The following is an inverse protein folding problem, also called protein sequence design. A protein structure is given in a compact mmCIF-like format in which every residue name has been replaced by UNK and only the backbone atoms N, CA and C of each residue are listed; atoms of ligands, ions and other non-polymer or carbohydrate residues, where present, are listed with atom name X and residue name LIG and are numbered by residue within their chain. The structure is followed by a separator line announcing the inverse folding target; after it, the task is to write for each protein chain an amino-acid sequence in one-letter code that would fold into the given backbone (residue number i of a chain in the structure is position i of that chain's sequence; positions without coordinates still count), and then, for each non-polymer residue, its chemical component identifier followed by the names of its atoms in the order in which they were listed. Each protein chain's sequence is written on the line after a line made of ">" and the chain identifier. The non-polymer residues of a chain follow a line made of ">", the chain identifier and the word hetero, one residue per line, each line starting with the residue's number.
data_IF_393795178527
#
_entry.id   IF_393795178527
#
_cell.length_a   1.000
_cell.length_b   1.000
_cell.length_c   1.000
_cell.angle_alpha   90.00
_cell.angle_beta   90.00
_cell.angle_gamma   90.00
#
_symmetry.space_group_name_H-M   'P 1'
#
loop_
_entity.id
_entity.type
_entity.pdbx_description
1 polymer ?
#
# COMPACT_ATOMS: atom_id res chain seq x y z
N UNK A 1 -17.49 -15.77 -4.10
CA UNK A 1 -16.55 -16.74 -3.16
C UNK A 1 -15.77 -17.56 -4.03
N UNK A 2 -15.78 -18.24 -4.65
CA UNK A 2 -15.59 -19.64 -5.59
C UNK A 2 -14.86 -18.89 -6.22
N UNK A 3 -15.29 -18.02 -7.12
CA UNK A 3 -14.55 -17.39 -8.54
C UNK A 3 -13.24 -16.41 -8.01
N UNK A 4 -13.14 -15.62 -6.85
CA UNK A 4 -12.03 -15.34 -6.50
C UNK A 4 -10.92 -16.57 -5.85
N UNK A 5 -11.30 -17.07 -5.62
CA UNK A 5 -10.14 -18.21 -4.51
C UNK A 5 -9.61 -19.08 -6.10
N UNK A 6 -10.27 -19.52 -7.05
CA UNK A 6 -9.83 -19.88 -8.24
C UNK A 6 -9.02 -18.96 -9.14
N UNK A 7 -8.93 -17.79 -8.98
CA UNK A 7 -8.53 -16.75 -9.81
C UNK A 7 -7.20 -16.49 -8.69
N UNK A 8 -7.56 -16.26 -7.62
CA UNK A 8 -6.31 -16.58 -6.86
C UNK A 8 -4.91 -17.77 -6.82
N UNK A 9 -5.57 -18.81 -7.03
CA UNK A 9 -5.06 -19.75 -7.56
C UNK A 9 -4.51 -20.30 -8.63
N UNK A 10 -4.59 -19.73 -9.81
CA UNK A 10 -4.24 -19.60 -11.03
C UNK A 10 -3.14 -18.33 -11.18
N UNK A 11 -3.10 -17.36 -10.58
CA UNK A 11 -2.11 -16.28 -10.37
C UNK A 11 -1.28 -16.78 -9.57
N UNK A 12 -1.42 -17.55 -8.43
CA UNK A 12 -0.31 -18.10 -7.84
C UNK A 12 0.90 -19.62 -8.70
N UNK A 13 -0.53 -20.36 -9.36
CA UNK A 13 0.63 -21.71 -10.03
C UNK A 13 0.83 -20.69 -11.78
N UNK A 14 0.79 -19.65 -11.95
CA UNK A 14 1.70 -18.80 -13.23
C UNK A 14 2.81 -18.05 -12.37
N UNK A 15 2.70 -17.09 -11.01
CA UNK A 15 4.06 -17.50 -10.65
C UNK A 15 5.02 -18.25 -9.81
N UNK A 16 4.68 -19.31 -9.82
CA UNK A 16 5.19 -20.63 -9.92
C UNK A 16 5.99 -20.88 -10.62
N UNK A 17 4.99 -21.22 -11.93
CA UNK A 17 5.64 -21.65 -13.37
C UNK A 17 6.65 -20.50 -13.76
N UNK A 18 6.22 -19.28 -13.44
CA UNK A 18 7.27 -18.48 -14.25
C UNK A 18 8.66 -18.59 -13.36
N UNK A 19 8.88 -18.51 -12.24
CA UNK A 19 9.82 -19.28 -10.83
C UNK A 19 10.74 -20.42 -11.19
N UNK A 20 9.78 -21.07 -11.45
CA UNK A 20 10.11 -22.23 -12.24
C UNK A 20 11.46 -21.99 -13.33
N UNK A 21 10.53 -21.87 -14.40
CA UNK A 21 11.53 -21.22 -15.95
C UNK A 21 12.64 -20.54 -15.67
N UNK A 22 12.71 -19.50 -14.92
CA UNK A 22 14.05 -18.63 -15.07
C UNK A 22 14.69 -19.64 -14.19
N UNK A 23 14.83 -20.26 -13.33
CA UNK A 23 15.72 -20.91 -12.01
C UNK A 23 16.06 -22.24 -13.46
N UNK A 24 15.06 -22.74 -13.98
CA UNK A 24 16.12 -23.74 -15.22
C UNK A 24 16.68 -22.86 -16.17
N UNK A 25 16.39 -21.50 -16.71
CA UNK A 25 17.47 -21.21 -17.52
C UNK A 25 18.49 -20.86 -17.17
N UNK A 26 18.56 -20.32 -15.73
CA UNK A 26 19.98 -20.20 -15.11
C UNK A 26 20.71 -21.19 -14.41
N UNK A 27 19.97 -22.44 -13.96
CA UNK A 27 20.77 -23.23 -14.34
C UNK A 27 21.53 -24.22 -15.61
N UNK A 28 20.49 -23.77 -16.48
CA UNK A 28 21.07 -24.33 -17.80
C UNK A 28 22.01 -23.52 -18.48
N UNK A 29 22.03 -22.31 -18.22
CA UNK A 29 23.64 -21.43 -18.43
C UNK A 29 24.39 -21.51 -17.51
N UNK A 30 24.85 -22.04 -15.79
CA UNK A 30 25.46 -21.79 -15.33
C UNK A 30 26.43 -23.21 -15.49
N UNK A 31 25.46 -24.86 -15.86
CA UNK A 31 26.10 -25.85 -16.39
C UNK A 31 26.99 -25.38 -17.86
N UNK A 32 26.31 -25.01 -18.87
CA UNK A 32 27.22 -24.46 -19.62
C UNK A 32 28.48 -23.44 -19.42
N UNK A 33 28.46 -22.31 -18.53
CA UNK A 33 29.94 -22.01 -17.92
C UNK A 33 30.65 -22.55 -17.47
N UNK A 34 29.95 -23.21 -16.49
CA UNK A 34 30.82 -24.64 -16.09
C UNK A 34 31.55 -25.57 -16.32
N UNK A 35 30.92 -26.09 -17.66
CA UNK A 35 31.60 -27.01 -18.41
C UNK A 35 32.50 -26.31 -19.59
N UNK A 36 32.44 -25.12 -19.83
CA UNK A 36 33.45 -24.58 -20.36
C UNK A 36 34.69 -23.89 -19.84
N UNK A 37 34.76 -23.62 -18.70
CA UNK A 37 35.20 -23.42 -17.86
C UNK A 37 36.53 -25.03 -17.53
N UNK A 38 35.61 -25.70 -17.18
CA UNK A 38 36.78 -26.90 -17.12
C UNK A 38 36.88 -27.52 -18.43
N UNK A 39 36.41 -27.72 -19.32
CA UNK A 39 37.32 -27.77 -20.51
C UNK A 39 39.03 -27.01 -21.13
N UNK A 40 38.95 -26.01 -20.54
CA UNK A 40 40.04 -25.35 -20.47
C UNK A 40 40.70 -25.02 -21.87
N UNK A 41 39.80 -24.97 -22.83
CA UNK A 41 39.34 -24.70 -23.98
C UNK A 41 39.94 -23.23 -24.19
N UNK A 42 40.74 -22.95 -24.35
CA UNK A 42 40.92 -21.44 -25.33
C UNK A 42 39.79 -21.60 -26.46
N UNK A 43 38.69 -20.70 -26.09
CA UNK A 43 37.54 -20.69 -27.23
C UNK A 43 38.11 -20.21 -28.93
N UNK A 44 38.58 -21.08 -29.40
CA UNK A 44 38.73 -21.35 -30.98
C UNK A 44 36.88 -21.64 -31.02
N UNK A 45 36.54 -20.11 -31.34
CA UNK A 45 35.04 -20.34 -31.90
C UNK A 45 35.58 -20.63 -33.31
N UNK A 46 35.22 -22.33 -33.67
CA UNK A 46 35.42 -22.50 -34.98
C UNK A 46 34.57 -21.74 -36.44
N UNK A 47 33.87 -21.34 -36.02
CA UNK A 47 32.90 -20.71 -37.05
C UNK A 47 33.61 -18.99 -36.84
N UNK A 48 34.49 -18.52 -36.38
CA UNK A 48 35.09 -16.97 -36.22
C UNK A 48 36.45 -16.77 -37.26
N UNK A 49 36.51 -18.40 -37.39
CA UNK A 49 37.64 -18.48 -38.58
C UNK A 49 37.31 -18.21 -39.99
N UNK A 50 35.78 -18.75 -40.46
CA UNK A 50 35.45 -17.96 -41.50
C UNK A 50 34.40 -16.82 -40.86
N UNK A 51 34.86 -15.63 -41.46
CA UNK A 51 33.37 -14.76 -41.05
C UNK A 51 32.35 -14.65 -42.24
N UNK A 52 31.67 -15.19 -41.96
CA UNK A 52 30.25 -15.61 -42.30
C UNK A 52 30.01 -14.02 -41.85
N UNK A 53 29.85 -12.64 -43.19
CA UNK A 53 29.39 -11.68 -42.33
C UNK A 53 28.44 -11.57 -41.97
N UNK A 54 28.19 -11.01 -41.08
CA UNK A 54 26.93 -10.99 -39.66
C UNK A 54 25.60 -10.47 -40.70
N UNK A 55 24.97 -11.26 -41.07
CA UNK A 55 24.08 -11.35 -41.76
C UNK A 55 22.76 -10.50 -41.26
N UNK A 56 23.34 -9.15 -41.44
CA UNK A 56 22.18 -7.97 -40.82
C UNK A 56 21.03 -8.27 -41.53
N UNK A 57 20.34 -8.41 -42.62
CA UNK A 57 19.42 -9.14 -43.41
C UNK A 57 18.15 -9.83 -42.02
N UNK A 58 19.04 -11.09 -41.82
CA UNK A 58 18.33 -11.78 -41.26
C UNK A 58 18.00 -11.41 -39.98
N UNK A 59 19.02 -10.72 -39.12
CA UNK A 59 19.03 -9.87 -38.13
C UNK A 59 17.63 -8.64 -37.89
N UNK A 60 17.37 -8.01 -38.67
CA UNK A 60 16.68 -6.93 -39.49
C UNK A 60 15.40 -7.66 -39.28
N UNK A 61 15.47 -8.99 -39.83
CA UNK A 61 13.87 -10.05 -39.83
C UNK A 61 13.49 -10.54 -38.75
N UNK A 62 14.47 -11.22 -38.03
CA UNK A 62 14.18 -11.32 -36.53
C UNK A 62 13.39 -10.38 -35.88
N UNK A 63 14.29 -8.87 -35.72
CA UNK A 63 13.84 -7.60 -34.94
C UNK A 63 12.71 -7.60 -35.51
N UNK A 64 12.55 -7.08 -36.13
CA UNK A 64 10.99 -6.88 -36.83
C UNK A 64 9.32 -7.98 -36.49
N UNK A 65 10.10 -9.05 -36.50
CA UNK A 65 9.31 -10.41 -36.56
C UNK A 65 8.69 -10.14 -34.57
N UNK A 66 10.08 -9.91 -33.80
CA UNK A 66 9.85 -9.28 -32.21
C UNK A 66 9.05 -8.25 -32.22
N UNK A 67 8.80 -7.20 -32.99
CA UNK A 67 8.18 -5.61 -32.51
C UNK A 67 6.71 -6.37 -33.11
N UNK A 68 6.48 -7.44 -34.12
CA UNK A 68 4.81 -7.92 -34.59
C UNK A 68 4.23 -8.96 -33.39
N UNK A 69 5.23 -9.35 -32.76
CA UNK A 69 5.11 -10.01 -31.65
C UNK A 69 4.81 -9.57 -30.35
N UNK A 70 5.30 -8.74 -29.81
CA UNK A 70 5.61 -7.28 -29.24
C UNK A 70 3.65 -6.49 -29.44
N UNK A 71 3.49 -6.49 -30.45
CA UNK A 71 2.38 -5.45 -31.44
C UNK A 71 1.08 -6.28 -30.85
N UNK A 72 1.36 -7.92 -31.17
CA UNK A 72 -0.09 -8.55 -31.63
C UNK A 72 -0.09 -8.53 -29.76
N UNK A 73 0.85 -8.93 -28.71
CA UNK A 73 0.19 -8.85 -27.38
C UNK A 73 -0.32 -7.44 -26.59
N UNK A 74 -0.02 -6.32 -27.31
CA UNK A 74 -0.13 -5.19 -26.76
C UNK A 74 -1.79 -4.75 -27.11
N UNK A 75 -2.23 -5.36 -28.25
CA UNK A 75 -3.60 -5.52 -28.81
C UNK A 75 -4.42 -6.41 -28.04
N UNK A 76 -3.77 -7.56 -27.73
CA UNK A 76 -4.60 -8.82 -26.99
C UNK A 76 -4.39 -8.28 -25.22
N UNK A 77 -3.88 -7.56 -24.50
CA UNK A 77 -4.16 -6.73 -23.61
C UNK A 77 -4.80 -5.69 -23.35
N UNK A 78 -4.94 -4.71 -24.66
CA UNK A 78 -5.39 -3.92 -24.82
C UNK A 78 -7.49 -3.60 -25.11
N UNK A 79 -7.44 -4.93 -25.77
CA UNK A 79 -8.77 -5.56 -25.89
C UNK A 79 -9.31 -6.42 -25.03
N UNK A 80 -9.01 -7.45 -23.59
CA UNK A 80 -9.13 -7.98 -22.68
C UNK A 80 -9.60 -6.63 -21.88
N UNK A 81 -8.45 -5.64 -21.51
CA UNK A 81 -8.47 -4.22 -20.86
C UNK A 81 -9.92 -3.98 -20.98
N UNK A 82 -10.17 -3.87 -22.30
CA UNK A 82 -11.37 -2.87 -23.31
C UNK A 82 -13.19 -3.78 -22.72
N UNK A 83 -12.42 -5.35 -22.99
CA UNK A 83 -13.81 -5.88 -22.72
C UNK A 83 -14.03 -6.34 -21.16
N UNK A 84 -12.94 -5.89 -20.27
CA UNK A 84 -12.71 -5.97 -18.91
C UNK A 84 -14.34 -4.80 -18.39
N UNK A 85 -12.80 -3.74 -19.05
CA UNK A 85 -14.38 -2.73 -18.32
C UNK A 85 -15.54 -2.44 -18.82
N UNK A 86 -15.93 -2.99 -20.21
CA UNK A 86 -17.02 -2.84 -20.58
C UNK A 86 -18.11 -3.81 -19.77
N UNK A 87 -17.49 -5.09 -19.44
CA UNK A 87 -18.21 -5.77 -18.46
C UNK A 87 -18.96 -5.29 -17.59
N UNK A 88 -17.91 -4.97 -17.03
CA UNK A 88 -18.17 -3.50 -15.03
C UNK A 88 -18.62 -2.67 -15.33
N UNK A 89 -18.68 -2.26 -16.75
CA UNK A 89 -19.65 -0.64 -17.26
C UNK A 89 -20.71 -0.54 -16.34
N UNK A 90 -22.04 -1.67 -16.67
CA UNK A 90 -23.36 -2.11 -15.81
C UNK A 90 -23.57 -2.17 -14.39
N UNK A 91 -22.33 -2.57 -13.95
CA UNK A 91 -22.39 -2.56 -12.75
C UNK A 91 -21.70 -1.33 -11.85
N UNK A 92 -23.11 -0.57 -11.30
CA UNK A 92 -23.09 0.53 -10.52
C UNK A 92 -22.00 0.61 -9.39
N UNK A 93 -22.01 -0.36 -8.83
CA UNK A 93 -20.91 -0.76 -7.36
C UNK A 93 -19.43 -0.49 -8.02
N UNK A 94 -19.28 -0.37 -9.28
CA UNK A 94 -17.46 -0.72 -9.35
C UNK A 94 -17.62 0.39 -9.91
N UNK A 95 -18.72 1.16 -10.50
CA UNK A 95 -18.50 2.68 -11.78
C UNK A 95 -18.84 3.84 -10.73
N UNK A 96 -18.10 4.48 -9.96
CA UNK A 96 -17.92 5.37 -9.11
C UNK A 96 -18.13 6.86 -10.34
N UNK A 97 -19.59 7.11 -10.64
CA UNK A 97 -19.41 8.32 -11.22
C UNK A 97 -19.81 9.04 -9.89
N UNK A 98 -20.23 8.38 -8.48
CA UNK A 98 -20.43 8.55 -7.27
C UNK A 98 -18.83 8.84 -6.69
N UNK A 99 -18.28 9.94 -6.86
CA UNK A 99 -17.25 9.91 -5.73
C UNK A 99 -17.75 9.67 -4.38
N UNK A 100 -17.66 8.43 -4.34
CA UNK A 100 -17.70 8.31 -2.43
C UNK A 100 -18.34 9.46 -2.14
N UNK A 101 -18.67 10.69 -1.09
CA UNK A 101 -18.38 11.25 -0.29
C UNK A 101 -17.69 11.24 1.04
N UNK A 102 -16.19 10.82 0.56
CA UNK A 102 -15.09 10.49 1.64
C UNK A 102 -15.06 11.82 2.41
N UNK A 103 -15.70 12.93 1.84
CA UNK A 103 -16.05 14.25 3.30
C UNK A 103 -16.97 13.76 4.47
N UNK A 104 -17.92 12.98 4.38
CA UNK A 104 -19.01 12.27 5.71
C UNK A 104 -17.86 11.23 5.83
N UNK A 105 -17.22 10.52 5.50
CA UNK A 105 -16.02 9.62 6.10
C UNK A 105 -15.38 8.87 6.08
N UNK A 106 -14.58 9.56 5.14
CA UNK A 106 -12.64 9.27 5.46
C UNK A 106 -12.09 10.49 5.79
N UNK A 107 -11.66 10.51 6.84
CA UNK A 107 -10.77 11.26 7.67
C UNK A 107 -9.31 11.85 7.19
N UNK A 108 -9.41 12.77 5.82
CA UNK A 108 -8.43 13.20 4.88
C UNK A 108 -8.61 14.40 5.60
N UNK A 109 -8.16 14.79 6.61
CA UNK A 109 -7.57 15.52 7.36
C UNK A 109 -6.27 15.93 7.02
N UNK A 110 -5.81 17.79 6.31
CA UNK A 110 -4.18 17.83 5.99
C UNK A 110 -3.60 17.86 7.21
N UNK A 111 -3.94 17.23 8.64
CA UNK A 111 -3.84 17.67 9.95
C UNK A 111 -4.09 16.23 10.79
N UNK A 112 -2.17 15.96 11.32
CA UNK A 112 -2.13 14.64 12.29
C UNK A 112 -2.61 15.27 13.70
N UNK A 113 -3.34 14.73 14.60
CA UNK A 113 -3.55 15.47 15.98
C UNK A 113 -3.08 14.63 17.04
N UNK A 114 -2.02 14.81 17.90
CA UNK A 114 -1.53 13.69 19.10
C UNK A 114 -1.06 14.83 20.40
N UNK A 115 -1.07 13.88 21.72
CA UNK A 115 -0.46 14.37 22.34
C UNK A 115 0.88 14.29 22.47
N UNK A 116 1.74 15.32 22.95
CA UNK A 116 3.15 15.24 23.07
C UNK A 116 3.12 14.36 24.69
N UNK A 117 3.80 13.56 24.59
CA UNK A 117 3.97 12.73 26.01
C UNK A 117 4.45 13.14 27.31
N UNK A 118 3.69 13.00 28.89
CA UNK A 118 4.05 13.84 29.65
C UNK A 118 4.02 15.16 29.94
N UNK A 119 2.84 15.69 28.79
CA UNK A 119 2.52 17.03 28.59
C UNK A 119 1.05 17.48 28.63
N UNK A 120 0.36 18.28 28.58
CA UNK A 120 -0.73 18.58 28.14
C UNK A 120 -0.92 19.20 26.74
N UNK A 121 -0.01 19.29 26.03
CA UNK A 121 0.11 19.69 24.60
C UNK A 121 -0.46 19.18 23.67
N UNK A 122 -1.79 19.59 22.90
CA UNK A 122 -2.37 18.77 21.70
C UNK A 122 -1.06 19.45 20.74
N UNK A 123 -0.39 18.25 19.99
CA UNK A 123 0.22 18.44 18.67
C UNK A 123 -0.20 18.59 17.39
N UNK A 124 -0.70 19.29 16.56
CA UNK A 124 -1.26 19.74 15.51
C UNK A 124 0.03 19.57 14.27
N UNK A 125 0.31 18.49 13.42
CA UNK A 125 0.79 18.20 12.10
C UNK A 125 0.00 18.60 11.06
N UNK A 126 0.44 19.38 10.30
CA UNK A 126 0.41 19.87 8.97
C UNK A 126 1.14 19.50 7.72
N UNK A 127 0.41 17.90 7.28
CA UNK A 127 0.82 17.36 5.98
C UNK A 127 1.50 18.29 4.88
N UNK A 128 0.46 19.19 4.73
CA UNK A 128 0.70 20.04 3.76
C UNK A 128 2.09 20.80 4.17
N UNK A 129 2.46 21.63 4.84
CA UNK A 129 3.48 21.95 5.08
C UNK A 129 4.85 21.57 5.76
N UNK A 130 4.41 20.24 6.21
CA UNK A 130 5.32 19.52 7.29
C UNK A 130 5.35 20.02 8.02
N UNK A 131 4.56 21.04 9.41
CA UNK A 131 5.29 21.71 10.12
C UNK A 131 4.48 21.04 11.43
N UNK A 132 4.65 21.42 12.56
CA UNK A 132 4.10 21.17 13.93
C UNK A 132 3.71 22.52 14.71
N UNK A 133 2.59 22.36 15.19
CA UNK A 133 1.94 23.63 15.82
C UNK A 133 1.65 22.90 17.32
N UNK A 134 2.45 23.21 17.99
CA UNK A 134 2.12 23.30 19.38
C UNK A 134 1.10 24.06 20.29
N UNK A 135 -0.39 23.53 21.10
CA UNK A 135 -1.91 23.88 21.31
C UNK A 135 -1.39 23.34 23.05
N UNK A 136 -1.82 24.18 24.55
CA UNK A 136 -1.91 24.16 25.34
C UNK A 136 -3.41 23.69 25.76
N UNK A 137 -3.72 22.11 26.01
CA UNK A 137 -4.93 22.20 25.76
C UNK A 137 -5.42 22.45 27.52
N UNK A 138 -6.61 22.73 27.90
CA UNK A 138 -6.93 23.21 28.85
C UNK A 138 -7.43 21.71 29.50
N UNK A 139 -6.90 20.98 29.86
CA UNK A 139 -7.06 19.66 30.41
C UNK A 139 -6.28 19.38 31.89
N UNK A 140 -6.71 18.45 32.59
CA UNK A 140 -6.26 18.55 33.84
C UNK A 140 -4.83 17.58 34.35
N UNK A 141 -4.88 16.32 33.28
CA UNK A 141 -3.78 15.80 33.54
C UNK A 141 -2.77 15.51 32.41
N UNK A 142 -1.51 15.42 32.52
CA UNK A 142 -0.14 15.21 31.18
C UNK A 142 -0.76 13.82 30.50
N UNK A 143 -0.47 13.80 29.43
CA UNK A 143 -1.39 12.80 28.93
C UNK A 143 0.36 11.78 28.03
N UNK A 144 -0.61 10.57 28.40
CA UNK A 144 0.75 9.39 27.65
C UNK A 144 0.96 8.82 26.88
N UNK A 145 1.47 8.32 26.06
CA UNK A 145 1.57 7.61 24.50
C UNK A 145 0.66 7.04 24.30
N UNK A 146 0.37 6.20 22.93
CA UNK A 146 -0.05 5.05 23.00
C UNK A 146 -1.58 4.86 23.55
N UNK A 147 -2.44 6.08 23.67
CA UNK A 147 -3.98 6.07 23.95
C UNK A 147 -4.70 5.56 22.51
N UNK A 148 -5.97 5.42 22.65
CA UNK A 148 -6.46 5.09 21.36
C UNK A 148 -6.94 6.84 20.83
N UNK A 149 -7.19 6.97 19.84
CA UNK A 149 -7.78 7.96 19.11
C UNK A 149 -8.15 7.89 17.80
N UNK A 150 -8.89 8.84 17.53
CA UNK A 150 -9.45 9.18 16.41
C UNK A 150 -10.37 10.53 15.85
N UNK A 151 -10.54 10.84 14.53
CA UNK A 151 -11.22 12.04 14.20
C UNK A 151 -12.63 11.70 14.49
N UNK A 152 -13.44 12.45 14.40
CA UNK A 152 -14.73 12.64 14.58
C UNK A 152 -15.12 13.51 13.22
N UNK A 153 -16.29 13.63 13.14
CA UNK A 153 -17.07 14.71 12.47
C UNK A 153 -17.33 15.57 12.86
N UNK A 154 -17.00 16.67 11.83
CA UNK A 154 -17.29 18.09 12.14
C UNK A 154 -16.18 18.77 13.25
N UNK A 155 -14.68 18.23 12.82
CA UNK A 155 -13.53 18.99 13.13
C UNK A 155 -13.12 18.66 14.71
N UNK A 156 -13.57 17.31 15.11
CA UNK A 156 -13.50 16.91 16.52
C UNK A 156 -12.70 15.64 16.18
N UNK A 157 -11.30 15.82 17.50
CA UNK A 157 -10.94 14.79 17.38
C UNK A 157 -11.29 14.44 18.56
N UNK A 158 -11.18 12.76 18.72
CA UNK A 158 -11.32 11.81 20.14
C UNK A 158 -9.72 11.13 20.82
N UNK A 159 -9.28 11.42 21.83
CA UNK A 159 -8.34 10.66 22.32
C UNK A 159 -8.70 10.02 23.73
N UNK A 160 -8.49 8.69 24.36
CA UNK A 160 -9.04 7.93 25.36
C UNK A 160 -7.48 7.17 25.54
N UNK A 161 -7.64 7.68 27.34
CA UNK A 161 -6.09 6.50 27.87
C UNK A 161 -4.64 6.97 27.60
N UNK A 162 -4.05 6.15 27.72
CA UNK A 162 -2.43 6.37 27.46
C UNK A 162 -1.58 5.67 28.45
N UNK A 163 -0.09 5.84 27.98
CA UNK A 163 0.88 4.78 28.69
C UNK A 163 1.63 5.61 29.12
N UNK A 164 2.25 5.59 30.66
CA UNK A 164 3.44 6.65 30.94
C UNK A 164 3.41 7.76 30.69
N UNK A 165 2.48 8.98 30.96
CA UNK A 165 1.66 8.35 32.20
C UNK A 165 0.65 7.43 32.04
N UNK A 166 0.00 6.63 33.02
CA UNK A 166 -1.15 5.63 32.74
C UNK A 166 -2.40 6.63 32.54
N UNK A 167 -3.30 6.63 31.95
CA UNK A 167 -4.24 7.64 31.91
C UNK A 167 -5.69 6.61 31.91
N UNK A 168 -7.03 7.09 32.59
CA UNK A 168 -8.65 6.73 32.08
C UNK A 168 -9.06 7.93 32.16
N UNK A 169 -8.88 8.70 31.65
CA UNK A 169 -9.61 10.27 30.82
C UNK A 169 -9.70 9.66 29.48
N UNK A 170 -10.38 10.48 29.05
CA UNK A 170 -10.83 10.51 27.87
C UNK A 170 -11.34 11.54 27.22
N UNK A 171 -11.28 12.82 26.32
CA UNK A 171 -11.53 13.92 25.42
C UNK A 171 -12.42 13.78 24.19
N UNK A 172 -13.14 14.49 24.11
CA UNK A 172 -13.84 15.17 22.49
C UNK A 172 -13.18 16.44 22.32
N UNK A 173 -12.39 16.82 21.47
CA UNK A 173 -11.97 18.28 21.51
C UNK A 173 -12.33 18.30 20.02
N UNK A 174 -12.81 19.72 19.87
CA UNK A 174 -13.13 20.47 19.20
C UNK A 174 -12.07 21.25 18.40
N UNK A 175 -11.48 20.89 17.05
CA UNK A 175 -10.32 21.39 16.33
C UNK A 175 -10.58 22.93 15.68
N UNK A 176 -11.76 23.78 15.97
CA UNK A 176 -12.23 24.96 15.51
C UNK A 176 -11.56 25.62 17.00
N UNK A 177 -11.44 25.88 17.94
CA UNK A 177 -11.56 26.79 19.19
C UNK A 177 -10.73 25.81 19.81
N UNK A 178 -10.72 24.49 19.89
CA UNK A 178 -9.77 23.68 20.93
C UNK A 178 -10.64 23.73 22.58
N UNK A 179 -12.01 23.73 22.24
CA UNK A 179 -12.92 23.38 23.28
C UNK A 179 -12.61 21.81 23.70
N UNK A 180 -12.92 21.53 24.65
CA UNK A 180 -12.81 19.64 25.21
C UNK A 180 -14.34 19.53 26.18
N UNK A 181 -14.57 18.24 25.46
CA UNK A 181 -16.04 17.81 26.28
C UNK A 181 -14.76 16.13 26.73
N UNK A 182 -15.41 16.48 28.21
CA UNK A 182 -14.66 15.07 28.90
C UNK A 182 -15.40 13.78 28.62
N UNK A 183 -14.81 12.88 28.70
CA UNK A 183 -15.76 11.42 28.09
C UNK A 183 -15.43 10.31 29.37
N UNK A 184 -16.63 9.74 29.87
CA UNK A 184 -16.81 9.42 31.20
C UNK A 184 -15.47 8.39 31.09
N UNK A 185 -14.94 7.91 32.54
CA UNK A 185 -13.44 7.17 32.53
C UNK A 185 -14.27 5.53 32.04
N UNK A 186 -13.44 5.13 31.19
CA UNK A 186 -13.58 3.94 31.11
C UNK A 186 -12.50 2.94 31.24
N UNK A 187 -12.45 1.45 31.51
CA UNK A 187 -11.06 0.69 31.69
C UNK A 187 -9.98 0.99 31.19
N UNK A 188 -8.78 1.05 32.01
CA UNK A 188 -7.46 1.86 31.81
C UNK A 188 -7.47 0.48 29.85
N UNK A 189 -7.23 2.18 29.27
CA UNK A 189 -6.50 1.16 27.80
C UNK A 189 -5.21 2.65 27.27
N UNK A 190 -4.53 1.31 26.91
CA UNK A 190 -3.05 1.54 26.35
C UNK A 190 -3.18 0.76 25.32
N UNK A 191 -1.76 1.12 24.45
CA UNK A 191 -1.61 -0.29 23.14
C UNK A 191 -2.96 0.05 22.34
N UNK A 192 -4.05 0.77 21.89
CA UNK A 192 -5.24 0.81 21.63
C UNK A 192 -5.42 1.45 20.43
N UNK A 193 -5.97 1.29 19.34
CA UNK A 193 -6.62 1.93 18.43
C UNK A 193 -8.43 2.29 18.70
N UNK A 194 -8.44 3.46 18.06
CA UNK A 194 -10.27 3.70 17.79
C UNK A 194 -9.91 4.08 16.55
N UNK A 195 -12.03 3.68 16.12
CA UNK A 195 -12.18 3.80 14.75
C UNK A 195 -13.79 4.86 15.13
N UNK A 196 -13.88 5.70 14.23
CA UNK A 196 -15.08 6.12 14.36
C UNK A 196 -15.93 5.61 13.20
N UNK A 197 -17.42 5.14 13.56
CA UNK A 197 -18.21 4.39 12.71
C UNK A 197 -19.90 4.66 13.09
N UNK A 198 -20.70 4.86 12.44
CA UNK A 198 -21.93 5.23 12.80
C UNK A 198 -22.11 5.89 13.94
N UNK A 199 -22.11 6.91 14.25
CA UNK A 199 -21.98 7.79 15.19
C UNK A 199 -21.78 7.55 16.31
N UNK A 200 -20.72 6.81 16.61
CA UNK A 200 -19.89 5.52 17.86
C UNK A 200 -18.70 5.67 17.63
N UNK A 201 -17.87 5.75 18.58
CA UNK A 201 -16.53 5.61 18.48
C UNK A 201 -15.78 3.79 19.63
N UNK A 202 -15.37 3.07 18.60
CA UNK A 202 -14.90 1.79 18.90
C UNK A 202 -13.40 1.79 19.55
N UNK A 203 -13.24 1.04 20.58
CA UNK A 203 -11.84 1.55 20.87
C UNK A 203 -11.65 -0.26 20.92
N UNK A 204 -10.54 -0.58 20.28
CA UNK A 204 -10.13 -1.78 20.25
C UNK A 204 -8.17 -1.79 21.18
N UNK A 205 -8.63 -2.88 21.93
CA UNK A 205 -7.29 -3.22 22.62
C UNK A 205 -6.34 -4.65 21.98
N UNK A 206 -5.05 -4.20 22.26
CA UNK A 206 -4.05 -5.62 22.00
C UNK A 206 -4.80 -6.40 23.31
N UNK A 207 -5.37 -7.59 22.81
CA UNK A 207 -5.40 -8.60 23.84
C UNK A 207 -4.02 -9.09 24.20
#
# INVERSE_FOLDING_TARGET
>A
MQIISSTIQELLNLKDATDKFFRSQREEIKLKIENLIKQNTEIVVPELIETKSFLYEEFIVYNNSLIDQIDSYYKKVIDFSTNFSKFYKPYHEFNEDQMLDFKGNANMDNNLYFFRTGTKNLVKFDVTLLSLTEIQANINENQGSLGAACQLPGNKFFHYGGFDPYNTTGYIIDLIDYSLLSVPPLRVVNHASATYFEKEVYIFRRI
#
